data_IF_596936837143
#
_entry.id   IF_596936837143
#
_cell.length_a   1.000
_cell.length_b   1.000
_cell.length_c   1.000
_cell.angle_alpha   90.00
_cell.angle_beta   90.00
_cell.angle_gamma   90.00
#
_symmetry.space_group_name_H-M   'P 1'
#
loop_
_entity.id
_entity.type
_entity.pdbx_description
1 polymer ?
#
# COMPACT_ATOMS: atom_id res chain seq x y z
N UNK A 1 20.35 -7.66 -2.98
CA UNK A 1 21.06 -7.08 -2.11
C UNK A 1 19.68 -5.88 -1.19
N UNK A 2 20.46 -6.21 0.25
CA UNK A 2 19.36 -5.02 0.81
C UNK A 2 20.38 -3.47 0.74
N UNK A 3 19.99 -2.57 0.21
CA UNK A 3 20.61 -1.25 -0.12
C UNK A 3 20.21 -0.21 1.78
N UNK A 4 21.16 0.91 1.54
CA UNK A 4 21.02 1.34 3.09
C UNK A 4 20.33 2.02 2.99
N UNK A 5 19.10 2.79 2.11
CA UNK A 5 18.33 3.50 2.37
C UNK A 5 16.78 2.37 2.01
N UNK A 6 17.18 1.32 1.69
CA UNK A 6 16.28 0.42 2.00
C UNK A 6 15.90 -0.47 3.52
N UNK A 7 17.35 -0.62 4.12
CA UNK A 7 17.54 -0.96 5.21
C UNK A 7 16.70 -0.01 6.18
N UNK A 8 17.04 1.58 6.29
CA UNK A 8 16.70 2.13 7.16
C UNK A 8 15.23 2.87 7.47
N UNK A 9 14.39 2.53 5.71
CA UNK A 9 13.09 2.65 5.61
C UNK A 9 12.49 1.33 6.58
N UNK A 10 13.11 0.17 5.96
CA UNK A 10 12.58 -1.23 6.56
C UNK A 10 12.46 -0.89 8.00
N UNK A 11 13.74 -0.28 8.83
CA UNK A 11 14.00 -0.19 9.95
C UNK A 11 12.88 1.03 10.66
N UNK A 12 12.85 1.35 9.93
CA UNK A 12 11.90 2.65 10.72
C UNK A 12 10.93 3.04 10.68
N UNK A 13 10.13 2.25 9.85
CA UNK A 13 8.88 1.86 9.61
C UNK A 13 7.86 0.07 10.28
N UNK A 14 9.48 -0.77 10.73
CA UNK A 14 9.01 -1.91 10.96
C UNK A 14 7.78 -2.29 12.06
N UNK A 15 7.62 -1.04 13.27
CA UNK A 15 6.56 -1.42 14.07
C UNK A 15 5.36 -1.09 13.64
N UNK A 16 5.16 0.06 12.80
CA UNK A 16 4.07 0.07 12.05
C UNK A 16 3.41 -0.62 10.71
N UNK A 17 4.33 -0.89 10.10
CA UNK A 17 4.11 -2.51 9.65
C UNK A 17 3.63 -3.45 9.99
N UNK A 18 4.12 -4.14 10.84
CA UNK A 18 4.04 -4.82 12.07
C UNK A 18 2.52 -4.81 12.85
N UNK A 19 2.19 -3.85 13.22
CA UNK A 19 0.90 -3.56 13.80
C UNK A 19 0.05 -3.21 12.75
N UNK A 20 0.16 -2.56 11.61
CA UNK A 20 -0.73 -2.51 10.53
C UNK A 20 -1.51 -4.22 10.25
N UNK A 21 -0.39 -4.83 9.53
CA UNK A 21 -0.32 -6.02 8.94
C UNK A 21 -1.15 -7.17 10.42
N UNK A 22 -0.69 -7.36 10.89
CA UNK A 22 -1.30 -7.90 12.60
C UNK A 22 -2.46 -7.81 12.85
N UNK A 23 -2.57 -6.48 12.63
CA UNK A 23 -4.11 -5.80 12.97
C UNK A 23 -4.94 -6.06 11.58
N UNK A 24 -5.03 -6.38 10.97
CA UNK A 24 -5.98 -6.85 9.64
C UNK A 24 -7.23 -7.44 10.16
N UNK A 25 -8.08 -7.19 9.96
CA UNK A 25 -9.57 -8.30 9.86
C UNK A 25 -9.39 -9.40 9.07
N UNK A 26 -8.89 -8.89 8.16
CA UNK A 26 -8.57 -9.98 6.69
C UNK A 26 -7.38 -11.10 7.08
N UNK A 27 -6.50 -10.68 7.86
CA UNK A 27 -5.33 -11.98 8.28
C UNK A 27 -6.12 -12.89 9.31
N UNK A 28 -7.45 -12.94 9.79
CA UNK A 28 -8.14 -13.51 10.66
C UNK A 28 -7.86 -15.18 10.27
N UNK A 29 -7.84 -16.39 10.69
CA UNK A 29 -8.53 -17.62 9.98
C UNK A 29 -9.93 -17.68 9.60
N UNK A 30 -10.77 -16.47 9.72
CA UNK A 30 -12.02 -16.97 9.38
C UNK A 30 -12.11 -15.49 8.57
N UNK A 31 -11.51 -15.33 8.21
CA UNK A 31 -12.30 -14.47 7.13
C UNK A 31 -12.55 -14.44 5.84
N UNK A 32 -13.84 -14.01 5.45
CA UNK A 32 -14.67 -14.37 4.29
C UNK A 32 -15.16 -12.93 3.64
N UNK A 33 -15.78 -13.45 2.53
CA UNK A 33 -16.12 -12.86 1.56
C UNK A 33 -16.00 -11.22 2.04
N UNK A 34 -17.46 -11.01 2.80
CA UNK A 34 -17.37 -10.19 3.71
C UNK A 34 -16.57 -8.80 4.19
N UNK A 35 -15.54 -9.76 4.83
CA UNK A 35 -14.07 -8.91 5.44
C UNK A 35 -13.35 -8.44 4.09
N UNK A 36 -13.11 -9.68 3.00
CA UNK A 36 -12.48 -9.16 2.03
C UNK A 36 -13.37 -7.80 1.63
N UNK A 37 -14.40 -8.27 1.06
CA UNK A 37 -14.99 -5.93 0.43
C UNK A 37 -15.09 -5.14 1.89
N UNK A 38 -15.14 -5.51 2.81
CA UNK A 38 -14.61 -4.15 3.80
C UNK A 38 -13.10 -4.05 3.96
N UNK A 39 -12.60 -4.71 3.42
CA UNK A 39 -10.73 -4.58 3.38
C UNK A 39 -10.58 -3.69 2.22
N UNK A 40 -11.54 -4.37 0.81
CA UNK A 40 -10.93 -3.24 0.21
C UNK A 40 -11.57 -2.17 -0.28
N UNK A 41 -13.14 -1.81 0.20
CA UNK A 41 -13.75 -0.23 0.43
C UNK A 41 -12.54 0.65 1.21
N UNK A 42 -12.38 0.17 2.35
CA UNK A 42 -11.43 0.75 3.33
C UNK A 42 -10.27 1.45 2.29
N UNK A 43 -9.54 0.30 1.95
CA UNK A 43 -8.04 0.21 1.46
C UNK A 43 -8.16 1.19 0.20
N UNK A 44 -9.55 1.19 -1.16
CA UNK A 44 -9.81 2.02 -1.82
C UNK A 44 -10.03 3.29 -1.33
N UNK A 45 -11.04 3.76 -0.05
CA UNK A 45 -11.23 5.11 0.18
C UNK A 45 -9.38 5.79 0.16
N UNK A 46 -8.48 5.19 1.22
CA UNK A 46 -7.31 5.62 1.18
C UNK A 46 -6.58 5.97 0.18
N UNK A 47 -6.45 4.77 -0.87
CA UNK A 47 -5.38 4.54 -2.33
C UNK A 47 -6.13 5.69 -3.24
N UNK A 48 -7.41 5.67 -3.29
CA UNK A 48 -7.55 6.39 -4.47
C UNK A 48 -7.00 7.95 -4.55
N UNK A 49 -7.27 8.86 -3.42
CA UNK A 49 -6.78 10.40 -3.22
C UNK A 49 -5.55 10.18 -3.43
N UNK A 50 -4.86 9.32 -2.55
CA UNK A 50 -3.34 9.17 -2.70
C UNK A 50 -2.50 8.93 -4.38
N UNK A 51 -3.10 8.17 -4.52
CA UNK A 51 -2.91 7.55 -5.98
C UNK A 51 -2.66 8.47 -7.09
N UNK A 52 -3.67 8.98 -6.75
CA UNK A 52 -4.42 10.09 -7.78
C UNK A 52 -3.26 11.55 -7.14
N UNK A 53 -2.82 11.72 -6.27
CA UNK A 53 -1.75 12.82 -5.98
C UNK A 53 -0.35 12.60 -6.29
N UNK A 54 0.18 11.03 -5.51
CA UNK A 54 1.45 10.73 -5.87
C UNK A 54 1.61 10.86 -7.47
N UNK A 55 1.24 9.82 -7.99
CA UNK A 55 1.56 9.86 -9.53
C UNK A 55 1.72 10.74 -10.75
N UNK A 56 0.69 11.81 -10.34
CA UNK A 56 0.61 13.73 -11.27
C UNK A 56 1.79 14.02 -10.60
N UNK A 57 2.94 13.99 -9.36
CA UNK A 57 3.93 14.33 -9.60
C UNK A 57 4.79 14.61 -10.71
N UNK A 58 5.60 15.36 -11.05
CA UNK A 58 6.84 15.67 -12.10
C UNK A 58 7.84 14.38 -11.94
N UNK A 59 7.60 12.80 -11.74
CA UNK A 59 8.30 12.24 -12.06
C UNK A 59 9.15 12.35 -13.14
N UNK A 60 10.35 11.70 -12.82
CA UNK A 60 11.32 10.88 -14.17
C UNK A 60 11.09 9.42 -14.47
N UNK A 61 11.24 9.49 -16.16
CA UNK A 61 9.96 8.50 -16.65
C UNK A 61 11.06 7.07 -16.07
N UNK A 62 12.57 6.97 -15.49
CA UNK A 62 12.85 6.11 -14.93
C UNK A 62 11.97 5.31 -13.76
N UNK A 63 11.31 6.32 -12.63
CA UNK A 63 10.81 5.78 -11.78
C UNK A 63 9.18 5.09 -12.47
N UNK A 64 9.12 4.99 -13.53
CA UNK A 64 7.78 4.23 -14.27
C UNK A 64 6.59 4.62 -13.58
N UNK A 65 6.48 6.20 -13.22
CA UNK A 65 5.00 6.15 -12.64
C UNK A 65 3.76 5.38 -13.14
N UNK A 66 3.72 5.94 -14.78
CA UNK A 66 2.20 5.44 -14.97
C UNK A 66 1.98 4.22 -15.02
N UNK A 67 3.27 2.93 -14.79
CA UNK A 67 3.04 1.66 -14.35
C UNK A 67 2.68 1.60 -13.19
N UNK A 68 2.66 2.22 -12.26
CA UNK A 68 2.67 2.47 -10.79
C UNK A 68 0.71 2.56 -10.48
N UNK A 69 0.44 3.73 -11.23
CA UNK A 69 -0.67 4.50 -10.69
C UNK A 69 -1.81 3.34 -11.74
N UNK A 70 -2.23 2.46 -10.99
CA UNK A 70 -3.37 1.20 -11.35
C UNK A 70 -3.39 0.34 -10.34
N UNK A 71 -3.77 0.69 -8.93
CA UNK A 71 -3.97 -0.23 -7.65
C UNK A 71 -5.42 -0.06 -7.64
N UNK A 72 -5.81 1.49 -7.73
CA UNK A 72 -7.27 1.16 -7.07
C UNK A 72 -8.17 0.93 -8.62
N UNK A 73 -7.99 0.65 -9.61
CA UNK A 73 -8.16 -0.37 -10.64
C UNK A 73 -8.42 -1.84 -10.49
N UNK A 74 -7.70 -2.26 -9.87
CA UNK A 74 -7.48 -3.48 -9.19
C UNK A 74 -8.08 -3.76 -8.15
N UNK A 75 -8.74 -2.81 -7.27
CA UNK A 75 -9.96 -2.37 -6.18
C UNK A 75 -10.97 -2.48 -6.59
N UNK A 76 -11.29 -1.79 -7.69
CA UNK A 76 -12.65 -1.35 -8.13
C UNK A 76 -13.01 -2.74 -9.29
N UNK A 77 -11.78 -4.14 -9.80
CA UNK A 77 -12.61 -5.06 -10.16
C UNK A 77 -12.87 -5.82 -9.53
N UNK A 78 -12.01 -6.29 -8.42
CA UNK A 78 -12.23 -7.12 -7.18
C UNK A 78 -13.84 -6.90 -6.36
N UNK A 79 -13.89 -5.16 -6.09
CA UNK A 79 -15.30 -5.26 -5.77
C UNK A 79 -16.31 -5.49 -6.38
N UNK A 80 -16.11 -4.80 -7.85
CA UNK A 80 -17.20 -5.31 -8.77
C UNK A 80 -17.64 -6.68 -8.96
N UNK A 81 -16.43 -7.78 -8.89
CA UNK A 81 -16.36 -9.13 -9.01
C UNK A 81 -17.61 -9.46 -7.83
N UNK A 82 -17.51 -9.29 -6.31
CA UNK A 82 -18.15 -9.37 -5.29
C UNK A 82 -19.54 -8.71 -5.63
N UNK A 83 -19.72 -8.09 -6.76
CA UNK A 83 -21.16 -7.50 -6.84
C UNK A 83 -21.24 -6.23 -5.58
N UNK A 84 -20.41 -5.51 -5.38
CA UNK A 84 -20.08 -4.21 -4.36
C UNK A 84 -19.60 -3.39 -5.26
N UNK A 85 -20.18 -2.29 -4.72
CA UNK A 85 -19.87 -0.99 -5.79
C UNK A 85 -18.98 -0.18 -4.62
N UNK A 86 -18.23 0.80 -5.50
CA UNK A 86 -17.08 1.47 -4.20
C UNK A 86 -17.94 2.46 -3.55
N UNK A 87 -17.58 2.54 -2.40
CA UNK A 87 -18.32 3.80 -1.86
C UNK A 87 -17.89 5.22 -1.87
N UNK A 88 -18.20 5.95 -1.69
CA UNK A 88 -17.90 7.27 -1.73
C UNK A 88 -17.25 8.10 -0.48
N UNK A 89 -16.74 7.52 0.41
CA UNK A 89 -16.19 7.45 1.32
C UNK A 89 -14.78 7.65 1.08
N UNK A 90 -14.02 8.52 0.59
CA UNK A 90 -12.89 8.99 0.69
C UNK A 90 -11.94 9.36 2.00
N UNK A 91 -10.46 9.63 2.44
CA UNK A 91 -9.81 9.53 3.03
C UNK A 91 -9.52 10.95 3.06
N UNK A 92 -9.94 12.04 4.10
CA UNK A 92 -9.71 13.42 3.50
C UNK A 92 -7.99 13.71 4.69
N UNK A 93 -7.54 12.63 5.32
CA UNK A 93 -6.29 13.35 5.69
C UNK A 93 -5.57 12.29 5.42
N UNK A 94 -4.50 12.80 4.41
CA UNK A 94 -3.34 12.10 3.86
C UNK A 94 -1.91 12.54 4.22
N UNK A 95 -1.09 11.83 4.01
CA UNK A 95 0.57 12.44 3.80
C UNK A 95 0.45 13.77 2.53
N UNK A 96 1.23 14.82 2.91
CA UNK A 96 1.65 15.67 2.47
C UNK A 96 2.37 15.64 0.95
N UNK A 97 1.49 15.30 -0.01
CA UNK A 97 2.47 15.44 -1.45
C UNK A 97 2.34 16.23 -2.10
N UNK A 98 3.29 17.48 -1.92
CA UNK A 98 3.64 18.88 -2.54
C UNK A 98 4.70 18.80 -3.66
N UNK A 99 5.93 17.52 -3.79
CA UNK A 99 6.70 17.80 -4.70
C UNK A 99 7.04 16.06 -4.90
N UNK A 100 7.62 15.46 -6.01
CA UNK A 100 8.35 14.42 -6.46
C UNK A 100 9.59 14.17 -5.56
N UNK A 101 9.62 14.63 -4.13
CA UNK A 101 10.64 14.28 -3.24
C UNK A 101 11.18 13.20 -2.42
N UNK A 102 12.22 13.47 -1.73
CA UNK A 102 11.91 12.42 -0.98
C UNK A 102 11.28 11.61 0.03
N UNK A 103 10.38 12.46 0.67
CA UNK A 103 9.14 12.25 1.42
C UNK A 103 8.19 11.39 0.54
N UNK A 104 8.01 11.74 -0.51
CA UNK A 104 6.82 11.53 -1.75
C UNK A 104 7.48 9.78 -2.25
N UNK A 105 8.99 9.73 -2.20
CA UNK A 105 9.26 8.58 -2.13
C UNK A 105 9.27 7.61 -1.19
N UNK A 106 9.31 8.07 0.29
CA UNK A 106 8.86 7.24 1.36
C UNK A 106 7.07 6.76 1.60
N UNK A 107 6.41 7.83 0.82
CA UNK A 107 4.81 7.36 0.54
C UNK A 107 4.95 6.30 -0.33
N UNK A 108 5.65 6.22 -1.47
CA UNK A 108 5.48 5.60 -2.46
C UNK A 108 6.17 4.39 -2.16
N UNK A 109 6.83 3.80 -1.20
CA UNK A 109 7.41 2.71 -0.82
C UNK A 109 6.63 1.89 -0.02
N UNK A 110 5.64 2.08 1.04
CA UNK A 110 4.70 1.99 1.43
C UNK A 110 3.64 1.31 0.33
N UNK A 111 3.62 1.96 -0.62
CA UNK A 111 2.37 1.65 -1.65
C UNK A 111 2.86 0.76 -2.24
N UNK A 112 4.07 0.66 -2.70
CA UNK A 112 4.54 -0.53 -3.56
C UNK A 112 5.42 -1.53 -3.01
N UNK A 113 5.94 -1.69 -1.47
CA UNK A 113 5.82 -2.34 -0.51
C UNK A 113 4.80 -3.40 0.09
N UNK A 114 3.52 -2.70 -0.24
CA UNK A 114 2.16 -3.51 0.42
C UNK A 114 1.96 -4.57 -0.45
N UNK A 115 2.50 -4.57 -2.20
CA UNK A 115 2.05 -4.80 -3.28
C UNK A 115 3.19 -6.71 -3.15
N UNK A 116 4.09 -6.94 -2.15
CA UNK A 116 5.17 -8.05 -1.79
C UNK A 116 4.19 -8.55 -0.72
N UNK A 117 3.62 -7.72 -0.08
CA UNK A 117 2.62 -8.35 1.61
C UNK A 117 1.05 -9.04 0.61
N UNK A 118 1.03 -8.27 -0.13
CA UNK A 118 -0.79 -8.81 -1.03
C UNK A 118 -0.42 -10.08 -0.95
N UNK A 119 0.50 -10.37 -2.00
CA UNK A 119 1.13 -11.93 -2.74
C UNK A 119 1.04 -12.82 -1.06
N UNK A 120 1.57 -12.71 -0.43
CA UNK A 120 1.12 -13.66 0.98
C UNK A 120 -0.11 -13.40 1.37
N UNK A 121 -0.93 -12.62 1.20
CA UNK A 121 -2.17 -12.32 1.73
C UNK A 121 -3.13 -13.30 0.39
N UNK A 122 -2.91 -13.30 -0.66
CA UNK A 122 -3.36 -13.98 -1.67
C UNK A 122 -3.42 -15.19 -1.85
N UNK A 123 -2.56 -15.81 -1.50
CA UNK A 123 -1.94 -17.09 -1.18
C UNK A 123 -2.84 -18.23 -0.12
N UNK A 124 -2.94 -17.06 1.29
CA UNK A 124 -4.00 -17.28 2.27
C UNK A 124 -5.43 -17.25 2.12
N UNK A 125 -5.71 -16.07 1.15
CA UNK A 125 -7.55 -16.38 0.58
C UNK A 125 -7.60 -17.11 -0.07
N UNK A 126 -7.01 -17.17 -1.01
CA UNK A 126 -7.31 -18.37 -2.54
C UNK A 126 -7.71 -19.70 -1.90
N UNK A 127 -7.44 -20.49 -0.72
CA UNK A 127 -7.55 -21.22 -0.27
C UNK A 127 -8.77 -21.46 0.41
N UNK A 128 -9.14 -20.58 1.46
CA UNK A 128 -10.19 -20.12 1.85
C UNK A 128 -11.65 -19.69 1.04
N UNK A 129 -11.41 -18.67 -0.06
CA UNK A 129 -12.40 -18.30 -1.16
C UNK A 129 -12.28 -18.43 -2.56
N UNK A 130 -11.60 -19.77 -2.86
CA UNK A 130 -11.67 -20.43 -3.97
C UNK A 130 -12.73 -19.91 -4.98
N UNK A 131 -11.62 -19.54 -6.30
CA UNK A 131 -12.41 -18.91 -7.82
C UNK A 131 -12.88 -17.33 -7.44
N UNK A 132 -12.64 -16.81 -5.55
CA UNK A 132 -12.84 -15.20 -6.06
C UNK A 132 -11.74 -14.22 -6.22
N UNK A 133 -11.55 -13.84 -7.28
CA UNK A 133 -10.66 -12.67 -7.62
C UNK A 133 -9.95 -11.47 -6.26
N UNK A 134 -8.51 -11.66 -6.69
CA UNK A 134 -7.43 -11.56 -5.77
C UNK A 134 -6.77 -10.16 -7.21
N UNK A 135 -7.31 -9.46 -7.72
CA UNK A 135 -6.46 -8.56 -8.78
C UNK A 135 -5.24 -7.74 -7.88
N UNK A 136 -6.35 -7.18 -7.05
CA UNK A 136 -5.63 -6.14 -6.50
C UNK A 136 -3.75 -7.00 -5.04
N UNK A 137 -4.65 -8.17 -5.09
CA UNK A 137 -3.38 -8.90 -3.78
C UNK A 137 -2.17 -9.54 -4.64
N UNK A 138 -2.67 -10.06 -6.47
CA UNK A 138 -2.06 -10.51 -7.37
C UNK A 138 -1.07 -9.23 -7.67
N UNK A 139 -1.88 -8.15 -8.06
CA UNK A 139 -1.37 -6.42 -8.07
C UNK A 139 -0.16 -6.76 -9.66
N UNK A 140 0.82 -6.50 -9.50
CA UNK A 140 2.49 -6.77 -10.97
C UNK A 140 2.20 -8.10 -11.56
N UNK A 141 1.20 -9.23 -10.94
CA UNK A 141 1.51 -10.53 -11.07
C UNK A 141 3.83 -10.89 -11.46
N UNK A 142 4.07 -11.22 -12.22
CA UNK A 142 5.02 -11.52 -12.60
C UNK A 142 6.29 -10.77 -12.54
N UNK A 143 5.82 -9.17 -12.89
CA UNK A 143 6.39 -8.03 -13.01
C UNK A 143 6.62 -7.31 -11.72
N UNK A 144 6.09 -7.84 -10.63
CA UNK A 144 6.31 -7.22 -9.08
C UNK A 144 7.75 -7.38 -8.71
N UNK A 145 8.50 -8.21 -9.31
CA UNK A 145 9.95 -8.93 -8.98
C UNK A 145 10.81 -7.63 -9.43
N UNK A 146 10.87 -7.35 -11.02
CA UNK A 146 11.40 -6.42 -11.46
C UNK A 146 10.93 -5.11 -10.67
N UNK A 147 9.40 -4.73 -11.16
CA UNK A 147 9.06 -3.37 -10.35
C UNK A 147 9.61 -2.80 -9.22
N UNK A 148 9.64 -3.53 -8.03
CA UNK A 148 10.12 -3.62 -6.96
C UNK A 148 11.70 -2.74 -6.90
N UNK A 149 12.31 -4.09 -7.63
CA UNK A 149 13.70 -3.78 -7.92
C UNK A 149 13.90 -2.47 -8.27
N UNK A 150 13.57 -2.40 -8.94
CA UNK A 150 13.86 -0.89 -10.17
C UNK A 150 13.32 0.48 -9.21
N UNK A 151 12.19 0.08 -8.23
CA UNK A 151 11.75 1.21 -7.70
C UNK A 151 12.83 1.59 -6.49
N UNK A 152 13.22 0.60 -5.77
CA UNK A 152 14.78 0.23 -5.16
C UNK A 152 15.75 0.96 -5.42
N UNK A 153 15.97 0.40 -6.45
CA UNK A 153 17.39 1.35 -7.41
C UNK A 153 17.44 2.64 -7.21
N UNK A 154 16.13 3.15 -8.07
CA UNK A 154 15.58 4.22 -8.28
C UNK A 154 15.89 5.37 -6.85
N UNK A 155 15.13 4.80 -6.08
CA UNK A 155 14.92 5.39 -4.59
C UNK A 155 16.61 5.75 -3.85
N UNK A 156 16.91 4.46 -4.16
CA UNK A 156 18.27 4.43 -3.46
C UNK A 156 19.68 5.61 -4.14
N UNK A 157 19.30 6.11 -5.19
CA UNK A 157 20.42 7.08 -5.80
C UNK A 157 19.29 8.57 -5.51
N UNK A 158 17.99 8.74 -5.41
CA UNK A 158 17.58 10.00 -5.32
C UNK A 158 17.53 10.28 -3.50
N UNK A 159 17.95 9.00 -2.52
CA UNK A 159 18.21 9.38 -1.11
C UNK A 159 19.11 9.72 -0.66
N UNK A 160 20.21 10.04 -0.27
CA UNK A 160 21.44 10.27 -0.57
C UNK A 160 22.19 10.35 1.13
N UNK A 161 21.43 11.70 0.91
CA UNK A 161 22.09 12.41 2.91
C UNK A 161 21.33 12.02 3.78
N UNK A 162 22.13 12.41 4.70
CA UNK A 162 20.99 12.04 5.89
C UNK A 162 19.60 12.89 6.05
N UNK A 163 19.12 14.47 5.19
CA UNK A 163 18.27 14.88 5.38
C UNK A 163 17.22 14.12 4.38
N UNK A 164 17.39 13.48 3.09
CA UNK A 164 16.71 13.03 2.25
C UNK A 164 16.23 11.36 3.17
N UNK A 165 17.30 11.11 4.00
CA UNK A 165 16.78 9.82 4.40
C UNK A 165 15.87 9.63 5.47
N UNK A 166 15.47 10.84 6.35
CA UNK A 166 15.09 11.46 7.21
C UNK A 166 13.77 11.66 6.99
N UNK A 167 13.53 12.44 5.49
CA UNK A 167 12.12 12.91 4.86
C UNK A 167 11.41 11.61 4.32
N UNK A 168 12.48 10.19 3.95
CA UNK A 168 11.82 9.39 3.32
C UNK A 168 11.57 8.71 4.39
N UNK A 169 11.86 8.28 5.48
CA UNK A 169 11.34 7.43 6.41
C UNK A 169 9.88 8.39 7.04
N UNK A 170 9.82 9.88 7.25
CA UNK A 170 9.11 10.67 7.97
C UNK A 170 7.66 10.08 7.05
N UNK A 171 7.53 10.20 5.64
CA UNK A 171 6.77 9.80 4.56
C UNK A 171 5.96 8.16 4.50
N UNK A 172 7.28 7.69 4.68
CA UNK A 172 6.57 6.04 4.77
C UNK A 172 5.88 6.37 6.01
N UNK A 173 6.51 6.94 7.34
CA UNK A 173 5.23 6.80 8.85
C UNK A 173 4.03 7.51 8.72
N UNK A 174 4.16 8.58 7.96
CA UNK A 174 2.83 9.18 8.16
C UNK A 174 2.09 8.44 6.33
N UNK A 175 2.23 7.77 5.73
CA UNK A 175 1.60 6.89 4.91
C UNK A 175 0.83 5.67 5.92
N UNK A 176 1.80 4.77 6.18
CA UNK A 176 1.19 4.28 7.49
C UNK A 176 0.21 4.72 8.36
N UNK A 177 0.56 5.51 9.02
CA UNK A 177 -0.23 6.31 10.09
C UNK A 177 -1.48 6.76 9.56
N UNK A 178 -1.60 7.55 8.54
CA UNK A 178 -2.70 7.58 7.66
C UNK A 178 -3.82 6.15 7.60
N UNK A 179 -3.53 5.60 6.98
CA UNK A 179 -3.50 4.02 6.78
C UNK A 179 -4.66 3.18 7.67
N UNK A 180 -3.32 3.26 8.98
CA UNK A 180 -3.74 2.44 10.01
C UNK A 180 -4.97 3.17 10.36
N UNK A 181 -4.93 4.40 10.69
CA UNK A 181 -5.82 4.99 11.46
C UNK A 181 -7.53 5.40 10.28
N UNK A 182 -7.39 5.12 9.19
CA UNK A 182 -8.33 5.20 8.17
C UNK A 182 -9.17 3.87 8.19
N UNK A 183 -8.16 2.43 8.19
CA UNK A 183 -8.78 1.09 8.34
C UNK A 183 -9.56 1.06 9.31
N UNK A 184 -8.57 1.34 10.82
CA UNK A 184 -9.56 1.29 12.06
C UNK A 184 -10.75 2.01 11.99
N UNK A 185 -10.92 3.50 11.36
CA UNK A 185 -12.48 3.89 11.40
C UNK A 185 -12.83 3.08 10.23
N UNK A 186 -13.07 2.35 9.74
CA UNK A 186 -13.74 1.51 8.81
C UNK A 186 -13.72 0.18 8.63
N UNK A 187 -13.26 -0.06 10.02
CA UNK A 187 -13.34 -1.39 10.46
C UNK A 187 -13.27 -2.66 9.76
N UNK A 188 -11.84 -2.26 9.09
CA UNK A 188 -11.22 -2.71 8.34
C UNK A 188 -9.73 -3.84 9.41
N UNK A 189 -9.50 -3.27 10.49
CA UNK A 189 -8.89 -3.38 11.26
C UNK A 189 -9.45 -4.04 12.50
N UNK A 190 -9.05 -5.07 13.21
CA UNK A 190 -9.82 -6.40 14.39
C UNK A 190 -9.38 -5.30 15.59
N UNK A 191 -10.34 -5.09 16.37
CA UNK A 191 -11.02 -4.88 17.23
C UNK A 191 -10.16 -5.12 17.96
N UNK A 192 -9.69 -4.38 19.50
CA UNK A 192 -8.75 -4.12 20.08
C UNK A 192 -9.29 -5.26 20.93
N UNK A 193 -7.96 -6.22 21.76
CA UNK A 193 -8.60 -7.34 22.44
C UNK A 193 -9.15 -6.51 23.46
N UNK A 194 -10.08 -6.38 24.10
CA UNK A 194 -10.72 -5.55 25.82
C UNK A 194 -9.69 -6.57 26.84
#
# INVERSE_FOLDING_TARGET
MITPTHEILRNGTRERHERLDQGLALARPDADGPVYVAYLQALRGWLAPLEANLWRLGWPDELAAARRAGKVRWLDQDLAAAGATPTDALCATLPALDAPDAYALGVAYVIEGSQLGGRFLARQLAERMPGHPLHYLNGYGADLGPLWKGFLQYLDTQVQSPTEREQAVAGARDAFDTLTDWMRRNGALQADAA
#
